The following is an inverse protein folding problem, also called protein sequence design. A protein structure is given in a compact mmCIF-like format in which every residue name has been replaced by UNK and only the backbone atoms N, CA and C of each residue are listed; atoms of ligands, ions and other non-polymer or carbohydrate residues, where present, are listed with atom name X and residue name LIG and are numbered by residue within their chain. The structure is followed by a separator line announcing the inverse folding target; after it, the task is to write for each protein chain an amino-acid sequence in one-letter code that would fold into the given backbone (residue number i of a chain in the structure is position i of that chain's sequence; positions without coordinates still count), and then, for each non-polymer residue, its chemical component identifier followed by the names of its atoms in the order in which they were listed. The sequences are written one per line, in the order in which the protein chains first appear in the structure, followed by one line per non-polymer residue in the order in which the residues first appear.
data_IF_282668966066
#
_entry.id   IF_282668966066
#
_cell.length_a   1.000
_cell.length_b   1.000
_cell.length_c   1.000
_cell.angle_alpha   90.00
_cell.angle_beta   90.00
_cell.angle_gamma   90.00
#
_symmetry.space_group_name_H-M   'P 1'
#
loop_
_entity.id
_entity.type
_entity.pdbx_description
1 polymer ?
#
# COMPACT_ATOMS: atom_id res chain seq x y z
N UNK A 1 -8.27 14.14 -35.15
CA UNK A 1 -8.26 13.97 -33.91
C UNK A 1 -7.58 12.64 -33.70
N UNK A 2 -6.50 12.20 -33.41
CA UNK A 2 -6.47 11.14 -33.33
C UNK A 2 -6.87 10.83 -31.46
N UNK A 3 -7.95 9.65 -31.84
CA UNK A 3 -8.74 9.49 -30.30
C UNK A 3 -7.42 8.96 -29.40
N UNK A 4 -6.12 8.30 -29.70
CA UNK A 4 -5.24 8.07 -28.18
C UNK A 4 -4.20 8.61 -27.99
N UNK A 5 -4.43 9.88 -28.00
CA UNK A 5 -3.28 10.79 -27.04
C UNK A 5 -4.40 11.12 -25.92
N UNK A 6 -3.70 10.60 -24.91
CA UNK A 6 -4.04 10.87 -23.21
C UNK A 6 -3.75 11.94 -23.42
N UNK A 7 -4.79 12.96 -23.05
CA UNK A 7 -4.84 14.60 -22.97
C UNK A 7 -4.19 15.28 -21.47
N UNK A 8 -3.76 14.52 -20.67
CA UNK A 8 -3.14 14.72 -19.24
C UNK A 8 -1.82 14.23 -19.75
N UNK A 9 -0.97 14.36 -21.15
CA UNK A 9 0.67 13.96 -21.10
C UNK A 9 0.93 14.86 -21.70
N UNK A 10 1.78 15.88 -21.02
CA UNK A 10 2.68 17.00 -21.75
C UNK A 10 4.03 16.13 -22.25
N UNK A 11 3.52 16.59 -23.39
CA UNK A 11 4.83 15.80 -24.28
C UNK A 11 6.00 16.93 -24.00
N UNK A 12 5.97 17.96 -23.47
CA UNK A 12 7.31 18.88 -23.12
C UNK A 12 7.46 18.54 -21.31
N UNK A 13 6.90 17.61 -20.75
CA UNK A 13 7.21 17.70 -19.31
C UNK A 13 8.33 16.26 -19.30
N UNK A 14 9.33 16.11 -18.67
CA UNK A 14 10.11 15.03 -18.26
C UNK A 14 9.70 14.46 -16.85
N UNK A 15 8.73 13.21 -17.35
CA UNK A 15 8.14 12.16 -15.59
C UNK A 15 9.15 12.11 -14.85
N UNK A 16 8.58 12.71 -13.36
CA UNK A 16 9.28 12.11 -12.80
C UNK A 16 8.34 11.01 -11.38
N UNK A 17 8.75 9.96 -10.70
CA UNK A 17 8.82 8.99 -10.06
C UNK A 17 9.36 9.05 -8.79
N UNK A 18 8.94 9.00 -7.85
CA UNK A 18 10.00 8.79 -6.26
C UNK A 18 8.14 7.53 -5.65
N UNK A 19 9.61 6.84 -5.34
CA UNK A 19 8.64 5.81 -4.21
C UNK A 19 9.63 5.49 -2.99
N UNK A 20 8.74 5.34 -2.08
CA UNK A 20 9.65 5.04 -0.90
C UNK A 20 8.86 3.43 -0.11
N UNK A 21 10.02 2.91 0.44
CA UNK A 21 9.18 1.88 1.47
C UNK A 21 8.87 2.07 3.05
N UNK A 22 9.12 3.21 3.61
CA UNK A 22 9.01 3.40 4.84
C UNK A 22 10.56 4.22 5.59
N UNK A 23 10.65 4.64 6.42
CA UNK A 23 11.65 5.08 6.77
C UNK A 23 11.92 4.68 8.55
N UNK A 24 11.07 3.55 9.47
CA UNK A 24 10.93 4.06 10.86
C UNK A 24 11.61 2.84 11.53
N UNK A 25 12.48 1.96 10.78
CA UNK A 25 12.91 1.11 11.15
C UNK A 25 14.65 0.48 10.84
N UNK A 26 15.48 0.49 11.67
CA UNK A 26 16.79 -0.27 10.95
C UNK A 26 16.79 -1.48 10.34
N UNK A 27 17.00 -1.45 8.74
CA UNK A 27 16.86 -2.55 7.63
C UNK A 27 18.00 -3.56 8.35
N UNK A 28 18.11 -4.95 8.51
CA UNK A 28 19.00 -5.35 8.67
C UNK A 28 19.89 -5.81 7.22
N UNK A 29 21.00 -6.12 7.16
CA UNK A 29 22.12 -6.35 6.62
C UNK A 29 21.57 -7.39 5.09
N UNK A 30 21.14 -8.29 5.70
CA UNK A 30 20.44 -9.48 4.88
C UNK A 30 18.90 -9.15 4.03
N UNK A 31 18.57 -8.08 4.63
CA UNK A 31 17.23 -7.39 3.65
C UNK A 31 17.83 -6.29 3.17
N UNK A 32 18.37 -5.60 3.08
CA UNK A 32 19.02 -4.63 2.19
C UNK A 32 19.03 -4.66 1.02
N UNK A 33 19.64 -5.50 0.20
CA UNK A 33 18.89 -5.62 -0.61
C UNK A 33 17.87 -6.14 -0.88
N UNK A 34 16.96 -6.82 -0.89
CA UNK A 34 15.42 -7.51 -0.77
C UNK A 34 15.02 -5.82 -0.92
N UNK A 35 15.39 -5.32 -0.06
CA UNK A 35 14.24 -3.44 -0.10
C UNK A 35 14.72 -2.84 -1.21
N UNK A 36 16.15 -2.83 -1.71
CA UNK A 36 16.31 -1.79 -2.72
C UNK A 36 16.04 -2.48 -3.64
N UNK A 37 15.78 -3.79 -4.38
CA UNK A 37 15.07 -4.29 -5.10
C UNK A 37 13.79 -4.12 -5.24
N UNK A 38 12.98 -4.26 -4.50
CA UNK A 38 11.37 -3.89 -4.35
C UNK A 38 11.39 -2.24 -4.69
N UNK A 39 12.10 -1.47 -3.84
CA UNK A 39 11.53 0.05 -4.07
C UNK A 39 12.53 0.46 -5.94
N UNK A 40 13.06 -0.87 -6.45
CA UNK A 40 13.56 -0.40 -7.83
C UNK A 40 12.84 -0.73 -9.16
N UNK A 41 12.14 -1.75 -8.46
CA UNK A 41 11.09 -2.83 -9.57
C UNK A 41 9.74 -1.87 -9.44
N UNK A 42 9.10 -0.93 -8.31
CA UNK A 42 8.07 -0.69 -8.12
C UNK A 42 8.76 1.21 -8.76
N UNK A 43 9.39 1.92 -8.40
CA UNK A 43 10.15 2.88 -9.24
C UNK A 43 9.82 2.39 -10.75
N UNK A 44 10.05 1.25 -11.20
CA UNK A 44 10.43 1.00 -12.79
C UNK A 44 8.72 0.88 -13.24
N UNK A 45 8.09 0.12 -12.40
CA UNK A 45 7.31 -0.15 -12.91
C UNK A 45 6.20 1.37 -13.20
N UNK A 46 5.76 2.11 -12.30
CA UNK A 46 5.44 3.44 -12.54
C UNK A 46 6.27 4.45 -13.53
N UNK A 47 7.50 4.44 -13.66
CA UNK A 47 8.36 4.81 -14.49
C UNK A 47 7.84 4.89 -15.77
N UNK A 48 7.68 3.45 -15.78
CA UNK A 48 7.21 2.44 -17.31
C UNK A 48 5.49 3.32 -17.74
N UNK A 49 5.15 3.14 -17.30
CA UNK A 49 3.70 3.92 -17.12
C UNK A 49 3.35 5.52 -17.34
N UNK A 50 4.43 6.30 -16.97
CA UNK A 50 4.84 7.46 -17.58
C UNK A 50 4.96 7.65 -18.77
N UNK A 51 6.40 6.79 -18.82
CA UNK A 51 7.33 6.37 -20.40
C UNK A 51 6.12 6.80 -21.22
N UNK A 52 4.80 5.36 -21.36
CA UNK A 52 4.27 4.77 -22.45
C UNK A 52 2.66 5.83 -22.36
N UNK A 53 2.83 6.73 -21.89
CA UNK A 53 1.63 8.15 -21.65
C UNK A 53 0.88 7.93 -21.18
N UNK A 54 0.76 6.88 -19.86
CA UNK A 54 -0.01 6.90 -19.10
C UNK A 54 -0.12 7.99 -18.25
N UNK A 55 -1.40 8.01 -17.59
CA UNK A 55 -1.47 9.00 -16.44
C UNK A 55 -0.49 9.09 -14.73
N UNK A 56 -0.20 10.26 -14.05
CA UNK A 56 0.44 10.30 -13.18
C UNK A 56 -0.59 9.48 -11.91
N UNK A 57 -1.93 9.69 -12.18
CA UNK A 57 -2.89 8.26 -11.00
C UNK A 57 -2.05 6.76 -11.43
N UNK A 58 -2.54 6.03 -12.27
CA UNK A 58 -2.15 5.11 -13.06
C UNK A 58 -0.62 4.50 -12.60
N UNK A 59 0.54 5.31 -12.39
CA UNK A 59 1.50 5.61 -12.72
C UNK A 59 1.94 5.13 -11.09
N UNK A 60 1.29 6.35 -9.82
CA UNK A 60 1.17 5.97 -8.57
C UNK A 60 0.84 4.41 -8.07
N UNK A 61 -0.55 4.15 -8.41
CA UNK A 61 -1.33 3.49 -7.93
C UNK A 61 -0.25 1.87 -8.70
N UNK A 62 0.47 1.73 -9.21
CA UNK A 62 0.91 0.75 -10.32
C UNK A 62 2.50 0.54 -9.41
N UNK A 63 2.91 1.86 -9.14
CA UNK A 63 4.19 1.66 -8.11
C UNK A 63 3.40 0.80 -6.77
N UNK A 64 2.80 1.61 -6.19
CA UNK A 64 2.02 1.20 -5.05
C UNK A 64 1.77 -0.28 -4.84
N UNK A 65 0.60 -0.91 -5.76
CA UNK A 65 0.81 -2.17 -5.96
C UNK A 65 2.13 -2.80 -6.04
N UNK A 66 3.01 -2.67 -6.29
CA UNK A 66 4.23 -3.75 -6.81
C UNK A 66 4.69 -3.51 -4.82
N UNK A 67 4.68 -2.66 -4.67
CA UNK A 67 5.00 -2.71 -2.75
C UNK A 67 4.17 -3.38 -1.94
N UNK A 68 2.79 -3.63 -2.36
CA UNK A 68 2.06 -4.29 -1.13
C UNK A 68 1.94 -4.97 -1.30
N UNK A 69 2.58 -5.83 -2.74
CA UNK A 69 2.55 -7.38 -3.59
C UNK A 69 3.98 -8.03 -2.32
N UNK A 70 4.67 -6.90 -2.52
CA UNK A 70 6.19 -7.58 -2.21
C UNK A 70 6.49 -7.73 -0.52
N UNK A 71 6.64 -8.80 0.24
CA UNK A 71 6.77 -8.90 1.58
C UNK A 71 7.66 -8.38 2.42
N UNK A 72 8.71 -7.57 1.85
CA UNK A 72 9.69 -6.90 2.94
C UNK A 72 8.77 -5.61 2.83
N UNK A 73 8.34 -4.83 2.82
CA UNK A 73 7.62 -3.96 2.59
C UNK A 73 6.26 -3.83 3.95
N UNK A 74 5.58 -2.67 4.43
CA UNK A 74 4.57 -2.80 5.68
C UNK A 74 3.54 -2.23 4.88
N UNK A 75 2.82 -3.39 3.83
CA UNK A 75 1.79 -2.74 2.98
C UNK A 75 1.13 -4.07 2.40
N UNK A 76 -0.45 -4.26 2.21
CA UNK A 76 -0.27 -5.77 1.47
C UNK A 76 -0.21 -6.64 1.92
N UNK A 77 0.46 -8.04 1.67
CA UNK A 77 1.29 -8.31 1.63
C UNK A 77 2.40 -8.56 2.31
N UNK A 78 2.98 -8.64 3.55
CA UNK A 78 4.03 -8.07 4.55
C UNK A 78 3.52 -7.52 5.44
N UNK A 79 2.16 -6.84 6.04
CA UNK A 79 1.47 -6.05 6.48
C UNK A 79 1.74 -6.48 8.01
N UNK A 80 2.29 -5.32 8.52
CA UNK A 80 2.43 -5.63 10.39
C UNK A 80 0.76 -6.05 11.08
N UNK A 81 1.01 -6.94 11.70
CA UNK A 81 -0.29 -7.76 12.77
C UNK A 81 -0.57 -6.43 13.75
N UNK A 82 -1.75 -6.55 14.27
CA UNK A 82 -2.33 -5.33 15.15
C UNK A 82 -2.38 -6.71 16.71
N UNK A 83 -3.11 -6.16 17.59
CA UNK A 83 -2.95 -7.10 18.77
C UNK A 83 -3.38 -8.24 18.88
N UNK A 84 -4.13 -8.39 17.93
CA UNK A 84 -5.34 -9.65 17.64
C UNK A 84 -4.48 -10.15 16.92
N UNK A 85 -3.32 -10.38 16.27
CA UNK A 85 -2.50 -11.28 15.21
C UNK A 85 -3.11 -10.77 14.01
N UNK A 86 -4.01 -10.50 13.57
CA UNK A 86 -4.79 -9.88 12.09
C UNK A 86 -4.54 -8.89 11.56
N UNK A 87 -3.79 -8.58 10.27
CA UNK A 87 -3.84 -7.77 9.45
C UNK A 87 -4.78 -6.69 8.77
N UNK A 88 -4.33 -5.39 9.27
CA UNK A 88 -5.26 -3.93 8.79
C UNK A 88 -4.79 -3.50 8.27
N UNK A 89 -5.25 -2.75 7.18
CA UNK A 89 -4.42 -2.18 6.13
C UNK A 89 -5.24 -1.01 5.72
N UNK A 90 -4.74 0.34 5.68
CA UNK A 90 -4.99 1.44 4.83
C UNK A 90 -4.29 2.00 3.90
N UNK A 91 -5.21 2.56 2.85
CA UNK A 91 -4.47 3.53 2.13
C UNK A 91 -5.45 4.49 1.24
N UNK A 92 -4.71 5.65 1.09
CA UNK A 92 -4.79 6.85 -0.09
C UNK A 92 -4.67 7.04 -0.95
N UNK A 93 -5.56 7.50 -2.17
CA UNK A 93 -4.51 7.99 -3.71
C UNK A 93 -5.22 9.43 -3.71
N UNK A 94 -4.29 10.30 -4.10
CA UNK A 94 -5.03 11.62 -4.70
C UNK A 94 -4.80 11.70 -6.23
N UNK A 95 -5.95 12.57 -7.13
CA UNK A 95 -5.34 13.49 -8.19
C UNK A 95 -5.16 14.84 -8.29
N UNK A 96 -4.38 15.12 -8.58
CA UNK A 96 -3.45 16.60 -8.38
C UNK A 96 -4.19 17.43 -9.51
N UNK A 97 -5.01 17.01 -10.23
CA UNK A 97 -5.27 17.91 -11.39
C UNK A 97 -6.74 18.50 -10.99
N UNK A 98 -7.53 17.70 -10.41
CA UNK A 98 -9.05 17.70 -10.05
C UNK A 98 -9.15 18.07 -8.49
N UNK A 99 -7.91 17.39 -7.63
CA UNK A 99 -8.36 16.92 -6.22
C UNK A 99 -9.16 15.83 -6.27
N UNK A 100 -9.59 15.03 -6.58
CA UNK A 100 -10.39 13.95 -6.53
C UNK A 100 -9.56 12.92 -5.91
N UNK A 101 -10.13 12.68 -4.57
CA UNK A 101 -9.47 11.44 -3.70
C UNK A 101 -9.96 10.35 -3.35
N UNK A 102 -9.54 9.29 -3.15
CA UNK A 102 -9.91 8.15 -2.43
C UNK A 102 -9.54 7.34 -1.33
N UNK A 103 -9.92 6.84 -0.47
CA UNK A 103 -9.25 6.35 0.64
C UNK A 103 -9.93 5.24 1.25
N UNK A 104 -9.11 4.34 1.94
CA UNK A 104 -9.38 2.97 2.67
C UNK A 104 -8.69 3.20 4.30
N UNK A 105 -9.67 2.20 5.03
CA UNK A 105 -8.87 2.33 6.46
C UNK A 105 -9.37 1.19 7.04
N UNK A 106 -8.91 0.23 8.01
CA UNK A 106 -9.07 -0.98 8.42
C UNK A 106 -9.62 -2.42 7.55
N UNK A 107 -8.84 -2.01 6.59
CA UNK A 107 -9.50 -3.07 5.56
C UNK A 107 -8.87 -3.93 5.59
N UNK A 108 -9.15 -5.64 5.22
CA UNK A 108 -8.83 -6.99 5.60
C UNK A 108 -9.18 -7.97 4.33
N UNK A 109 -8.61 -9.13 4.55
CA UNK A 109 -8.42 -10.09 3.07
C UNK A 109 -8.60 -9.34 1.52
N UNK A 110 -7.45 -8.26 1.26
CA UNK A 110 -7.99 -7.42 0.07
C UNK A 110 -6.11 -7.79 0.01
N UNK A 111 -5.61 -7.85 -1.47
CA UNK A 111 -4.05 -7.88 -1.47
C UNK A 111 -3.89 -6.90 -1.77
N UNK A 112 -4.83 -5.54 -2.39
CA UNK A 112 -4.11 -3.94 -2.77
C UNK A 112 -4.95 -3.27 -2.40
N UNK A 113 -5.04 -2.99 -0.93
CA UNK A 113 -5.76 -1.85 -0.59
C UNK A 113 -5.55 -0.28 -1.12
N UNK A 114 -4.35 -0.33 -2.20
CA UNK A 114 -4.61 1.05 -3.36
C UNK A 114 -5.49 1.25 -4.38
N UNK A 115 -5.70 -0.34 -4.73
CA UNK A 115 -6.93 -0.22 -5.87
C UNK A 115 -8.25 -0.42 -5.24
N UNK A 116 -8.26 -0.49 -4.05
CA UNK A 116 -10.00 0.24 -3.34
C UNK A 116 -9.94 1.38 -3.19
N UNK A 117 -8.64 2.31 -2.63
CA UNK A 117 -8.63 3.29 -2.51
C UNK A 117 -9.43 4.50 -3.97
N UNK A 118 -8.32 3.89 -5.12
CA UNK A 118 -8.51 4.15 -6.18
C UNK A 118 -10.16 4.00 -6.85
N UNK A 119 -10.71 2.88 -6.42
CA UNK A 119 -12.63 2.36 -6.44
C UNK A 119 -12.99 3.72 -6.14
N UNK A 120 -12.95 3.85 -4.87
CA UNK A 120 -13.54 4.96 -3.50
C UNK A 120 -13.52 6.31 -4.65
N UNK A 121 -12.10 7.34 -5.30
CA UNK A 121 -11.99 8.06 -5.67
C UNK A 121 -12.91 8.34 -7.18
N UNK A 122 -13.07 6.98 -8.22
CA UNK A 122 -13.57 7.03 -9.17
C UNK A 122 -14.75 6.49 -9.41
N UNK A 123 -15.42 5.50 -8.43
CA UNK A 123 -16.71 4.67 -8.10
C UNK A 123 -17.73 5.20 -7.11
N UNK A 124 -17.50 6.28 -6.55
CA UNK A 124 -18.10 6.94 -5.24
C UNK A 124 -18.57 8.52 -4.91
N UNK A 125 -19.24 9.53 -4.47
CA UNK A 125 -19.41 10.58 -4.08
C UNK A 125 -18.60 10.59 -2.67
N UNK A 126 -17.90 9.39 -2.37
CA UNK A 126 -17.05 9.86 -1.22
C UNK A 126 -15.54 10.10 -1.12
N UNK A 127 -14.69 10.64 -0.19
CA UNK A 127 -13.14 10.26 -0.46
C UNK A 127 -12.52 9.24 0.69
N UNK A 128 -13.59 8.61 1.55
CA UNK A 128 -12.93 7.81 2.38
C UNK A 128 -14.24 6.58 3.10
N UNK A 129 -13.67 5.48 2.83
CA UNK A 129 -14.63 4.12 3.16
C UNK A 129 -13.65 3.60 4.22
N UNK A 130 -14.25 3.02 5.60
CA UNK A 130 -13.46 2.38 6.58
C UNK A 130 -14.17 0.80 6.69
N UNK A 131 -13.41 0.04 7.30
CA UNK A 131 -13.99 -1.51 8.21
C UNK A 131 -15.03 -2.28 7.08
N UNK A 132 -16.05 -2.10 7.74
CA UNK A 132 -17.03 -2.85 7.18
C UNK A 132 -17.82 -2.28 5.94
N UNK A 133 -17.91 -0.97 5.51
CA UNK A 133 -18.19 -0.23 4.36
C UNK A 133 -17.62 -0.32 3.40
N UNK A 134 -16.14 -0.43 3.53
CA UNK A 134 -15.11 -0.20 2.91
C UNK A 134 -15.01 -2.45 2.48
N UNK A 135 -15.44 -2.88 2.87
CA UNK A 135 -15.28 -4.66 2.50
C UNK A 135 -17.07 -4.88 1.83
N UNK A 136 -17.97 -4.14 1.90
CA UNK A 136 -19.32 -3.86 1.09
C UNK A 136 -19.11 -3.62 0.12
N UNK A 137 -17.89 -2.42 -0.42
CA UNK A 137 -17.85 -2.01 -1.10
C UNK A 137 -17.06 -2.58 -2.44
N UNK A 138 -15.62 -3.21 -1.60
CA UNK A 138 -15.07 -4.12 -2.38
C UNK A 138 -15.49 -5.31 -3.02
N UNK A 139 -16.37 -5.96 -2.60
CA UNK A 139 -17.36 -7.24 -2.83
C UNK A 139 -18.12 -6.61 -3.93
N UNK A 140 -18.58 -5.41 -3.68
CA UNK A 140 -19.73 -4.95 -5.01
C UNK A 140 -19.13 -4.23 -6.16
N UNK A 141 -17.77 -4.28 -5.66
CA UNK A 141 -17.08 -3.91 -7.25
C UNK A 141 -15.92 -5.24 -7.97
N UNK A 142 -16.66 -5.82 -7.13
CA UNK A 142 -15.79 -7.63 -7.61
C UNK A 142 -14.27 -7.51 -7.28
N UNK A 143 -13.69 -7.05 -5.96
CA UNK A 143 -12.53 -6.92 -5.63
C UNK A 143 -12.28 -8.66 -5.02
N UNK A 144 -11.17 -9.38 -5.28
CA UNK A 144 -11.37 -10.45 -4.56
C UNK A 144 -10.85 -10.17 -3.38
N UNK A 145 -11.53 -11.43 -2.69
CA UNK A 145 -11.21 -11.46 -1.07
C UNK A 145 -10.57 -12.88 -0.85
N UNK A 146 -9.37 -12.67 -0.35
CA UNK A 146 -8.09 -13.36 0.21
C UNK A 146 -8.04 -13.78 0.99
N UNK A 147 -7.46 -15.14 1.54
CA UNK A 147 -7.31 -15.77 2.84
C UNK A 147 -6.47 -14.68 3.67
N UNK A 148 -6.70 -14.33 4.70
CA UNK A 148 -6.20 -13.85 5.55
C UNK A 148 -4.31 -14.09 6.03
N UNK A 149 -3.86 -15.23 5.92
CA UNK A 149 -2.96 -15.97 5.70
C UNK A 149 -2.06 -15.61 5.02
N UNK A 150 -2.51 -15.35 3.83
CA UNK A 150 -2.08 -14.50 2.62
C UNK A 150 -1.06 -13.46 2.40
N UNK A 151 -1.90 -12.03 3.63
CA UNK A 151 -1.13 -11.21 4.13
C UNK A 151 -0.05 -11.40 5.28
N UNK A 152 -0.25 -12.18 5.76
CA UNK A 152 0.38 -12.60 6.90
C UNK A 152 1.89 -13.05 6.67
N UNK A 153 3.50 -12.69 7.26
CA UNK A 153 3.91 -13.48 7.12
C UNK A 153 5.01 -14.03 8.65
N UNK A 154 5.78 -15.00 8.73
CA UNK A 154 6.50 -15.38 10.14
C UNK A 154 7.06 -14.11 10.27
N UNK A 155 7.92 -13.33 9.38
CA UNK A 155 8.70 -11.89 9.99
C UNK A 155 7.44 -11.29 11.34
N UNK A 156 6.55 -11.39 10.66
CA UNK A 156 5.31 -10.08 11.61
C UNK A 156 5.05 -11.21 12.62
N UNK A 157 5.04 -12.53 12.53
CA UNK A 157 4.48 -13.10 13.71
C UNK A 157 5.56 -13.08 14.18
N UNK A 158 6.43 -13.27 14.60
CA UNK A 158 7.79 -13.15 14.76
C UNK A 158 7.68 -11.96 15.96
N UNK A 159 7.80 -10.89 14.86
CA UNK A 159 7.93 -9.14 15.54
C UNK A 159 6.23 -8.83 16.76
N UNK A 160 5.47 -9.68 16.37
CA UNK A 160 3.98 -9.68 17.37
C UNK A 160 4.75 -10.12 18.75
N UNK A 161 5.12 -11.45 18.45
CA UNK A 161 5.24 -12.06 19.71
C UNK A 161 6.79 -11.51 20.27
N UNK A 162 7.36 -11.04 19.74
CA UNK A 162 8.59 -10.15 20.34
C UNK A 162 7.62 -8.97 21.40
N UNK A 163 6.86 -8.35 20.59
CA UNK A 163 5.87 -7.13 20.95
C UNK A 163 5.46 -7.42 22.31
N UNK A 164 4.33 -8.31 22.33
CA UNK A 164 3.66 -8.66 23.57
C UNK A 164 4.46 -9.55 24.71
N UNK A 165 5.69 -9.62 24.17
CA UNK A 165 6.77 -10.13 25.90
C UNK A 165 7.46 -8.97 26.19
N UNK A 166 7.85 -8.04 25.20
CA UNK A 166 8.12 -6.81 26.04
C UNK A 166 7.86 -5.70 27.05
N UNK A 167 6.28 -5.58 25.98
CA UNK A 167 5.09 -5.13 27.09
C UNK A 167 4.68 -6.03 27.94
N UNK A 168 5.21 -7.11 28.18
CA UNK A 168 4.23 -8.14 29.27
C UNK A 168 5.39 -8.47 30.06
N UNK A 169 6.28 -8.16 30.13
CA UNK A 169 7.67 -8.23 31.24
C UNK A 169 7.05 -7.05 32.35
N UNK A 170 7.21 -7.31 33.58
CA UNK A 170 6.71 -6.02 34.68
C UNK A 170 8.27 -5.21 34.68
N UNK A 171 8.12 -3.99 34.28
CA UNK A 171 8.76 -2.88 34.95
C UNK A 171 9.61 -3.41 36.25
N UNK A 172 10.94 -3.70 35.92
CA UNK A 172 11.55 -4.19 37.11
C UNK A 172 12.57 -2.95 37.39
N UNK A 173 12.04 -1.93 37.34
CA UNK A 173 12.81 -0.52 37.59
C UNK A 173 11.85 0.63 38.04
N UNK A 174 11.53 0.20 39.72
CA UNK A 174 10.77 1.91 40.45
C UNK A 174 11.65 1.24 41.82
N UNK A 175 13.02 1.10 41.70
CA UNK A 175 13.28 1.13 43.84
C UNK A 175 14.22 2.15 43.95
N UNK A 176 13.72 3.24 44.53
CA UNK A 176 13.84 3.90 45.43
C UNK A 176 13.77 5.53 44.76
#
# INVERSE_FOLDING_TARGET
MNPDVNPDVNPDVNPVIVVHGGGASKISKDRKERVRQGIMKAAQAGYKILTEGGSAVDAVEGAVTILEDHPEFNAGCGSVLNANGDVEMDASIMNGKDLSAGAVSAVRCIANPIKLARLVMEKTTHCFLTDQGAAKFAAAMGVPTIPKEQLVTERNIKRLEKEKHEKGAPNSDCQK
#
